data_IF_312971727442
#
_entry.id   IF_312971727442
#
_cell.length_a   1.000
_cell.length_b   1.000
_cell.length_c   1.000
_cell.angle_alpha   90.00
_cell.angle_beta   90.00
_cell.angle_gamma   90.00
#
_symmetry.space_group_name_H-M   'P 1'
#
loop_
_entity.id
_entity.type
_entity.pdbx_description
1 polymer ?
#
# COMPACT_ATOMS: atom_id res chain seq x y z
N UNK A 1 -23.19 -23.07 -12.42
CA UNK A 1 -22.96 -21.11 -12.93
C UNK A 1 -21.95 -20.52 -12.01
N UNK A 2 -20.50 -20.06 -13.17
CA UNK A 2 -19.42 -19.72 -12.08
C UNK A 2 -19.98 -17.62 -11.58
N UNK A 3 -20.43 -17.65 -10.22
CA UNK A 3 -20.62 -16.51 -10.00
C UNK A 3 -19.06 -15.76 -9.51
N UNK A 4 -19.93 -14.68 -10.41
CA UNK A 4 -18.38 -14.01 -10.46
C UNK A 4 -18.65 -12.86 -9.21
N UNK A 5 -17.81 -13.03 -8.48
CA UNK A 5 -17.90 -12.32 -6.54
C UNK A 5 -17.06 -11.25 -7.26
N UNK A 6 -17.62 -9.88 -6.91
CA UNK A 6 -16.48 -8.82 -7.35
C UNK A 6 -15.80 -8.90 -6.34
N UNK A 7 -14.14 -8.28 -6.54
CA UNK A 7 -13.09 -8.21 -5.50
C UNK A 7 -13.29 -7.37 -4.54
N UNK A 8 -14.96 -6.18 -4.53
CA UNK A 8 -15.26 -5.74 -3.22
C UNK A 8 -16.45 -6.21 -2.70
N UNK A 9 -16.56 -7.46 -2.86
CA UNK A 9 -17.60 -8.22 -2.03
C UNK A 9 -17.20 -8.30 -0.73
N UNK A 10 -17.53 -8.47 0.38
CA UNK A 10 -17.40 -8.15 1.85
C UNK A 10 -16.55 -7.21 2.07
N UNK A 11 -15.96 -6.52 1.41
CA UNK A 11 -14.60 -5.61 1.52
C UNK A 11 -15.23 -4.26 2.24
N UNK A 12 -14.36 -3.35 3.29
CA UNK A 12 -15.10 -2.16 4.13
C UNK A 12 -14.53 -1.20 3.71
N UNK A 13 -14.84 0.16 3.62
CA UNK A 13 -13.94 1.24 3.70
C UNK A 13 -13.17 1.12 4.42
N UNK A 14 -12.15 2.32 4.67
CA UNK A 14 -10.85 2.74 5.64
C UNK A 14 -12.13 3.18 6.45
N UNK A 15 -10.95 2.67 7.91
CA UNK A 15 -12.37 3.36 9.35
C UNK A 15 -11.59 5.06 9.26
N UNK A 16 -12.29 5.58 10.21
CA UNK A 16 -11.88 7.00 10.47
C UNK A 16 -10.17 7.11 11.56
N UNK A 17 -9.61 5.70 12.12
CA UNK A 17 -8.58 6.14 12.54
C UNK A 17 -7.41 5.90 11.56
N UNK A 18 -7.73 4.54 10.84
CA UNK A 18 -7.10 4.25 9.49
C UNK A 18 -7.05 5.85 8.26
N UNK A 19 -8.19 6.79 8.22
CA UNK A 19 -7.73 7.66 7.50
C UNK A 19 -7.02 8.85 7.76
N UNK A 20 -7.26 8.94 9.26
CA UNK A 20 -6.58 10.03 10.10
C UNK A 20 -5.04 9.66 9.94
N UNK A 21 -4.29 8.48 10.11
CA UNK A 21 -2.94 8.19 10.01
C UNK A 21 -2.50 8.06 8.44
N UNK A 22 -3.74 7.80 7.86
CA UNK A 22 -3.09 7.51 6.31
C UNK A 22 -3.05 9.03 6.20
N UNK A 23 -3.78 10.11 6.03
CA UNK A 23 -3.68 11.77 5.51
C UNK A 23 -2.15 12.21 6.29
N UNK A 24 -1.81 11.85 7.65
CA UNK A 24 -0.84 12.01 7.64
C UNK A 24 0.64 11.79 7.04
N UNK A 25 0.91 10.54 6.48
CA UNK A 25 1.31 9.88 5.53
C UNK A 25 1.44 10.52 4.19
N UNK A 26 0.14 10.24 3.39
CA UNK A 26 0.01 10.50 2.34
C UNK A 26 -0.91 11.81 1.54
N UNK A 27 -1.07 12.68 2.58
CA UNK A 27 -1.40 14.09 2.47
C UNK A 27 -3.36 13.78 1.89
N UNK A 28 -2.68 14.58 0.06
CA UNK A 28 -3.85 14.69 -0.65
C UNK A 28 -3.80 13.68 -1.71
N UNK A 29 -2.35 13.12 -2.20
CA UNK A 29 -2.19 12.05 -3.40
C UNK A 29 -2.19 10.70 -3.33
N UNK A 30 -3.74 10.68 -2.29
CA UNK A 30 -4.79 9.49 -2.80
C UNK A 30 -6.18 9.61 -2.26
N UNK A 31 -6.50 8.58 -2.79
CA UNK A 31 -8.70 9.12 -3.05
C UNK A 31 -8.63 7.89 -1.89
N UNK A 32 -8.50 8.10 -0.76
CA UNK A 32 -9.12 6.90 0.26
C UNK A 32 -10.55 6.33 0.23
N UNK A 33 -11.42 7.58 -0.65
CA UNK A 33 -13.00 6.85 -0.60
C UNK A 33 -13.01 5.48 -1.47
N UNK A 34 -12.05 5.52 -2.36
CA UNK A 34 -11.87 4.43 -3.33
C UNK A 34 -11.47 3.06 -2.85
N UNK A 35 -10.61 3.21 -1.36
CA UNK A 35 -9.86 2.23 -0.91
C UNK A 35 -10.83 1.17 -0.61
N UNK A 36 -10.81 0.18 -0.31
CA UNK A 36 -11.78 -1.06 -0.02
C UNK A 36 -10.82 -2.39 1.14
N UNK A 37 -10.98 -2.38 2.53
CA UNK A 37 -10.14 -3.51 2.66
C UNK A 37 -11.24 -4.84 2.69
N UNK A 38 -10.53 -5.75 2.37
CA UNK A 38 -11.28 -7.04 2.49
C UNK A 38 -10.31 -8.50 3.22
N UNK A 39 -11.25 -9.49 4.04
CA UNK A 39 -10.65 -10.13 4.65
C UNK A 39 -10.65 -11.58 4.18
N UNK A 40 -9.11 -12.59 4.08
CA UNK A 40 -9.22 -13.90 3.60
C UNK A 40 -9.37 -14.24 1.89
N UNK A 41 -10.08 -15.27 1.25
CA UNK A 41 -9.94 -15.48 -0.29
C UNK A 41 -8.84 -16.41 -0.99
N UNK A 42 -9.35 -16.54 -1.60
CA UNK A 42 -8.08 -17.43 -2.17
C UNK A 42 -6.55 -17.10 -2.41
N UNK A 43 -6.26 -15.87 -2.87
CA UNK A 43 -5.35 -15.09 -3.14
C UNK A 43 -4.26 -14.75 -1.87
N UNK A 44 -4.76 -14.75 -0.44
CA UNK A 44 -4.37 -14.33 0.71
C UNK A 44 -3.79 -16.02 1.22
N UNK A 45 -4.10 -16.84 0.73
CA UNK A 45 -3.46 -18.59 0.91
C UNK A 45 -2.27 -18.39 0.30
N UNK A 46 -1.50 -17.65 -0.47
CA UNK A 46 -0.51 -17.64 -1.38
C UNK A 46 0.55 -16.92 -0.99
N UNK A 47 0.07 -15.51 -0.18
CA UNK A 47 0.81 -14.43 0.00
C UNK A 47 0.52 -13.76 1.57
N UNK A 48 1.22 -12.86 2.26
CA UNK A 48 0.69 -12.23 3.48
C UNK A 48 -0.20 -11.32 3.18
N UNK A 49 -0.69 -10.32 2.12
CA UNK A 49 -1.36 -9.46 1.63
C UNK A 49 -1.29 -9.39 -0.02
N UNK A 50 -2.10 -8.79 -0.07
CA UNK A 50 -2.81 -8.54 -1.72
C UNK A 50 -3.58 -7.37 -1.81
N UNK A 51 -2.97 -6.45 -2.35
CA UNK A 51 -3.39 -5.20 -3.19
C UNK A 51 -3.35 -5.33 -4.89
N UNK A 52 -4.58 -5.26 -5.03
CA UNK A 52 -5.28 -4.80 -6.64
C UNK A 52 -6.03 -3.56 -6.82
N UNK A 53 -5.63 -2.90 -7.63
CA UNK A 53 -5.99 -1.79 -7.98
C UNK A 53 -6.50 -1.08 -6.19
N UNK A 54 -7.70 -0.66 -6.25
CA UNK A 54 -8.18 -0.12 -4.78
C UNK A 54 -8.17 -1.13 -3.36
N UNK A 55 -8.23 -1.97 -3.76
CA UNK A 55 -8.78 -3.58 -3.01
C UNK A 55 -7.25 -4.17 -2.59
N UNK A 56 -7.34 -3.87 -0.94
CA UNK A 56 -6.36 -4.62 -0.36
C UNK A 56 -7.02 -5.58 0.60
N UNK A 57 -6.43 -6.93 0.41
CA UNK A 57 -6.79 -8.09 1.07
C UNK A 57 -5.42 -8.40 1.92
N UNK A 58 -5.88 -8.67 3.65
CA UNK A 58 -5.24 -9.16 4.42
C UNK A 58 -5.74 -10.67 4.90
N UNK A 59 -5.10 -11.40 5.25
CA UNK A 59 -5.40 -12.83 5.49
C UNK A 59 -6.28 -12.45 6.65
N UNK A 60 -7.38 -13.33 7.22
CA UNK A 60 -8.41 -13.29 8.01
C UNK A 60 -7.74 -13.47 9.35
N UNK A 61 -8.24 -12.38 10.46
CA UNK A 61 -7.20 -12.16 11.52
C UNK A 61 -6.09 -11.79 11.47
N UNK A 62 -5.56 -11.99 10.48
CA UNK A 62 -3.85 -11.13 10.63
C UNK A 62 -4.05 -9.43 10.60
N UNK A 63 -4.82 -8.89 10.81
CA UNK A 63 -4.81 -7.55 10.73
C UNK A 63 -6.19 -6.74 11.04
N UNK A 64 -5.85 -5.98 12.32
CA UNK A 64 -7.29 -5.74 12.63
C UNK A 64 -7.22 -3.51 12.94
N UNK A 65 -5.71 -3.74 12.28
CA UNK A 65 -5.26 -2.15 12.48
C UNK A 65 -5.58 -1.20 13.86
N UNK A 66 -5.19 -1.71 14.93
CA UNK A 66 -4.74 -1.39 16.11
C UNK A 66 -4.41 -1.16 16.89
N UNK A 67 -2.78 -1.65 15.99
CA UNK A 67 -1.19 -1.38 16.48
C UNK A 67 -0.02 -0.70 15.66
N UNK A 68 0.65 -0.07 15.58
CA UNK A 68 1.76 0.46 14.89
C UNK A 68 2.05 -0.57 13.93
N UNK A 69 2.48 -2.05 14.37
CA UNK A 69 2.48 -2.74 12.90
C UNK A 69 1.48 -2.94 12.00
N UNK A 70 0.36 -3.03 12.51
CA UNK A 70 -0.95 -3.29 11.83
C UNK A 70 -1.05 -2.31 10.43
N UNK A 71 -0.59 -0.95 11.31
CA UNK A 71 -0.97 -0.29 10.80
C UNK A 71 0.22 0.53 9.85
N UNK A 72 1.46 -0.10 9.99
CA UNK A 72 2.48 0.05 9.01
C UNK A 72 2.00 -0.85 8.02
N UNK A 73 1.65 -1.81 8.09
CA UNK A 73 1.56 -2.52 7.48
C UNK A 73 0.27 -1.89 6.38
N UNK A 74 -0.23 -1.23 6.80
CA UNK A 74 -1.48 -0.80 6.11
C UNK A 74 -1.51 0.09 5.29
N UNK A 75 -0.30 0.98 5.95
CA UNK A 75 0.50 1.89 5.26
C UNK A 75 1.49 1.64 3.81
N UNK A 76 2.21 0.51 3.77
CA UNK A 76 2.44 -0.66 2.70
C UNK A 76 1.47 -0.45 1.84
N UNK A 77 0.30 -1.90 2.01
CA UNK A 77 -0.11 -1.55 1.21
C UNK A 77 -1.31 -0.62 0.32
N UNK A 78 -0.87 0.81 1.38
CA UNK A 78 -1.40 1.70 0.68
C UNK A 78 -0.59 2.42 -0.17
N UNK A 79 0.60 2.29 -0.39
CA UNK A 79 1.35 2.36 -1.35
C UNK A 79 1.05 1.87 -2.45
N UNK A 80 0.92 1.03 -3.09
CA UNK A 80 0.78 0.26 -3.97
C UNK A 80 -1.06 0.86 -4.57
N UNK A 81 -1.81 0.80 -3.65
CA UNK A 81 -3.01 2.04 -3.91
C UNK A 81 -2.83 3.27 -4.57
N UNK A 82 -2.02 3.88 -3.78
CA UNK A 82 -1.15 5.21 -4.54
C UNK A 82 -1.05 5.08 -5.87
N UNK A 83 0.29 3.73 -5.96
CA UNK A 83 0.83 3.73 -7.48
C UNK A 83 -0.02 3.31 -8.31
N UNK A 84 -1.31 3.01 -8.47
CA UNK A 84 -1.95 2.19 -9.00
C UNK A 84 -3.16 3.52 -9.28
N UNK A 85 -3.18 4.73 -7.91
CA UNK A 85 -3.86 5.62 -8.84
C UNK A 85 -3.41 6.56 -9.44
N UNK A 86 -2.00 6.61 -9.25
CA UNK A 86 -0.73 7.94 -9.89
C UNK A 86 -0.43 7.73 -11.40
N UNK A 87 -0.25 5.94 -11.45
CA UNK A 87 0.20 5.56 -13.00
C UNK A 87 -0.90 4.77 -13.38
N UNK A 88 -2.26 4.06 -12.55
CA UNK A 88 -3.02 3.27 -13.69
C UNK A 88 -2.09 1.40 -13.44
N UNK A 89 -2.99 1.05 -14.56
CA UNK A 89 -2.11 -0.69 -14.58
C UNK A 89 -1.40 -0.54 -15.67
N UNK A 90 -0.64 0.54 -16.05
CA UNK A 90 0.23 0.55 -17.15
C UNK A 90 1.66 0.45 -16.47
N UNK A 91 1.50 0.87 -15.43
CA UNK A 91 2.52 0.86 -14.15
C UNK A 91 3.00 0.00 -13.23
N UNK A 92 1.99 -1.55 -13.58
CA UNK A 92 2.09 -2.80 -12.77
C UNK A 92 3.16 -3.12 -13.44
N UNK A 93 4.57 -2.92 -12.54
CA UNK A 93 5.75 -3.90 -13.25
C UNK A 93 5.64 -5.28 -13.13
N UNK A 94 6.35 -6.29 -13.39
CA UNK A 94 6.08 -7.70 -12.90
C UNK A 94 6.39 -8.31 -11.44
N UNK A 95 6.85 -7.18 -10.96
CA UNK A 95 7.09 -6.91 -9.58
C UNK A 95 5.68 -7.22 -8.74
N UNK A 96 4.71 -6.20 -9.14
CA UNK A 96 3.06 -6.45 -8.71
C UNK A 96 2.35 -7.97 -8.61
N UNK A 97 3.78 -9.23 -9.41
CA UNK A 97 3.01 -10.29 -9.86
C UNK A 97 3.99 -11.18 -8.75
N UNK A 98 5.10 -10.87 -8.15
CA UNK A 98 6.23 -11.13 -7.65
C UNK A 98 5.59 -10.85 -6.12
N UNK A 99 4.95 -10.04 -6.00
CA UNK A 99 4.06 -9.75 -4.60
C UNK A 99 3.21 -11.01 -3.84
N UNK A 100 2.65 -11.46 -5.30
CA UNK A 100 1.83 -12.83 -4.96
C UNK A 100 2.63 -14.13 -4.52
N UNK A 101 4.09 -14.02 -4.56
CA UNK A 101 4.72 -15.03 -4.23
C UNK A 101 6.12 -14.67 -3.11
N UNK A 102 6.43 -13.63 -2.82
CA UNK A 102 7.17 -13.26 -1.67
C UNK A 102 6.92 -12.57 -0.92
N UNK A 103 7.21 -12.33 0.21
CA UNK A 103 6.77 -11.95 1.37
C UNK A 103 8.13 -11.71 2.42
N UNK A 104 9.30 -11.59 1.59
CA UNK A 104 10.79 -10.78 2.45
C UNK A 104 11.41 -9.73 3.03
N UNK A 105 11.82 -9.79 4.12
CA UNK A 105 11.99 -8.65 4.57
C UNK A 105 12.76 -7.31 3.98
N UNK A 106 12.34 -6.70 2.62
CA UNK A 106 13.01 -6.13 2.02
C UNK A 106 13.97 -4.96 2.76
N UNK A 107 14.99 -5.18 2.60
CA UNK A 107 15.87 -4.24 3.73
C UNK A 107 16.43 -2.63 2.46
N UNK A 108 16.01 -1.97 2.87
CA UNK A 108 16.26 -0.73 1.85
C UNK A 108 17.93 0.19 2.29
N UNK A 109 18.74 0.40 1.19
CA UNK A 109 19.23 1.29 1.84
C UNK A 109 19.06 2.83 1.08
N UNK A 110 19.02 3.80 2.23
CA UNK A 110 18.33 5.16 2.05
C UNK A 110 20.06 5.78 1.23
N UNK A 111 19.59 6.22 -0.30
CA UNK A 111 20.51 7.08 -1.00
C UNK A 111 20.09 8.51 -1.37
N UNK A 112 20.46 9.24 -1.18
CA UNK A 112 19.72 10.34 -1.54
C UNK A 112 20.58 11.20 -2.60
N UNK A 113 20.67 10.35 -3.69
CA UNK A 113 20.99 11.00 -6.09
C UNK A 113 19.83 10.33 -5.88
N UNK A 114 19.08 9.60 -5.31
CA UNK A 114 18.24 8.56 -6.03
C UNK A 114 16.18 9.40 -5.52
N UNK A 115 15.46 9.26 -6.64
CA UNK A 115 14.51 9.93 -6.48
C UNK A 115 13.48 8.68 -5.82
N UNK A 116 12.38 9.00 -4.71
CA UNK A 116 11.39 8.04 -4.13
C UNK A 116 10.72 7.39 -5.76
N UNK A 117 10.40 8.36 -6.69
CA UNK A 117 9.86 7.33 -7.68
C UNK A 117 11.12 6.25 -8.64
N UNK A 118 12.40 6.69 -8.93
CA UNK A 118 12.98 5.61 -8.97
C UNK A 118 13.42 4.60 -8.17
N UNK A 119 12.91 4.31 -7.07
CA UNK A 119 13.05 3.14 -6.09
C UNK A 119 12.04 1.74 -7.10
N UNK A 120 12.51 0.54 -6.36
CA UNK A 120 11.17 -0.16 -6.81
C UNK A 120 10.20 -0.26 -6.40
N UNK A 121 8.84 -0.49 -6.90
CA UNK A 121 7.70 -0.34 -5.86
C UNK A 121 8.01 -1.30 -4.47
N UNK A 122 7.89 -2.06 -3.98
CA UNK A 122 8.34 -2.40 -2.90
C UNK A 122 9.36 -1.96 -1.86
N UNK A 123 10.42 -1.28 -2.44
CA UNK A 123 11.33 -0.21 -1.89
C UNK A 123 10.80 0.79 -1.45
N UNK A 124 9.80 1.32 -2.39
CA UNK A 124 8.79 3.06 -2.54
C UNK A 124 8.25 2.25 -0.99
N UNK A 125 7.20 1.14 -1.17
CA UNK A 125 6.24 0.55 0.09
C UNK A 125 7.13 0.23 0.91
N UNK A 126 8.18 -0.21 1.72
CA UNK A 126 9.15 -0.19 2.71
C UNK A 126 9.60 1.11 3.16
N UNK A 127 10.13 1.82 2.26
CA UNK A 127 10.37 3.16 2.67
C UNK A 127 9.18 4.01 3.19
N UNK A 128 8.33 3.97 3.24
CA UNK A 128 6.90 4.17 3.53
C UNK A 128 6.66 4.34 5.12
N UNK A 129 6.45 2.73 5.30
CA UNK A 129 6.19 2.22 5.97
C UNK A 129 7.08 2.15 7.00
N UNK A 130 8.75 2.24 6.82
CA UNK A 130 9.49 2.29 8.25
C UNK A 130 9.37 4.24 8.47
N UNK A 131 9.69 4.81 7.40
CA UNK A 131 9.22 6.03 7.81
C UNK A 131 7.76 6.51 9.43
N UNK A 132 6.85 5.96 8.76
CA UNK A 132 5.48 5.64 9.70
C UNK A 132 6.01 5.30 11.01
N UNK A 133 7.16 3.71 10.92
CA UNK A 133 7.03 3.74 12.43
C UNK A 133 8.15 4.32 13.10
N UNK A 134 8.82 4.68 12.25
CA UNK A 134 10.23 5.15 13.19
C UNK A 134 10.50 7.28 12.91
N UNK A 135 9.87 7.59 11.93
CA UNK A 135 9.81 9.04 12.11
C UNK A 135 11.63 9.50 11.16
N UNK A 136 12.06 8.65 10.69
CA UNK A 136 13.06 8.94 9.88
C UNK A 136 13.35 9.99 8.88
N UNK A 137 13.44 11.50 9.57
CA UNK A 137 14.12 12.84 8.69
C UNK A 137 15.01 12.64 7.36
N UNK A 138 15.63 11.41 7.20
CA UNK A 138 16.36 11.24 5.67
C UNK A 138 15.15 10.65 4.66
N UNK A 139 13.90 10.59 4.85
CA UNK A 139 13.42 9.76 4.25
C UNK A 139 12.49 11.15 3.66
N UNK A 140 11.83 12.10 4.73
CA UNK A 140 11.03 13.21 4.19
C UNK A 140 11.29 13.69 2.85
N UNK A 141 12.37 13.45 1.99
CA UNK A 141 12.16 14.20 0.60
C UNK A 141 11.39 12.81 -0.14
N UNK A 142 11.05 12.12 0.27
CA UNK A 142 10.80 11.09 -0.75
C UNK A 142 8.79 10.84 -0.39
N UNK A 143 8.71 11.62 0.87
CA UNK A 143 7.67 11.55 1.86
C UNK A 143 6.61 12.55 1.21
N UNK A 144 7.97 14.08 0.64
CA UNK A 144 7.55 15.28 0.05
C UNK A 144 7.05 15.11 -1.40
N UNK A 145 8.23 14.12 -1.94
CA UNK A 145 7.79 13.33 -3.91
C UNK A 145 6.65 12.94 -3.86
N UNK A 146 6.07 11.70 -2.83
CA UNK A 146 4.88 10.98 -2.77
C UNK A 146 3.62 11.85 -2.43
N UNK A 147 3.87 13.07 -1.83
CA UNK A 147 2.67 13.90 -1.37
C UNK A 147 2.59 14.97 -2.51
N UNK A 148 3.37 14.94 -3.41
CA UNK A 148 3.50 16.10 -4.27
C UNK A 148 2.74 15.51 -5.87
N UNK A 149 3.01 13.94 -5.82
CA UNK A 149 2.82 13.60 -7.39
C UNK A 149 0.69 13.03 -7.18
N UNK A 150 0.49 13.37 -7.88
CA UNK A 150 -1.19 13.53 -8.09
C UNK A 150 -2.02 12.17 -9.06
N UNK A 151 -3.00 12.34 -8.84
CA UNK A 151 -3.80 10.72 -9.10
C UNK A 151 -3.87 11.14 -11.01
N UNK A 152 -3.81 10.17 -11.43
CA UNK A 152 -4.28 10.29 -12.88
C UNK A 152 -5.74 10.24 -13.03
N UNK A 153 -6.31 11.47 -13.39
CA UNK A 153 -7.44 12.30 -13.64
C UNK A 153 -8.44 11.21 -14.47
#
# INVERSE_FOLDING_TARGET
AIVFVPLSFGARPLTEPEISVVRTIFGTSIDLDKVRIRFGGPLTWFSSSVTIGNVISFPAGRYDGSGPADLAWLVHELVHVWQYQNFGWGYVPESVWEQLTESDAYVVHYDATISFLDYDIEEQAVIVAEYFLDQRPEYEPYLEELRLTQPVR
#
